data_IF_190857602023
#
_entry.id   IF_190857602023
#
_cell.length_a   1.000
_cell.length_b   1.000
_cell.length_c   1.000
_cell.angle_alpha   90.00
_cell.angle_beta   90.00
_cell.angle_gamma   90.00
#
_symmetry.space_group_name_H-M   'P 1'
#
loop_
_entity.id
_entity.type
_entity.pdbx_description
1 polymer ?
#
# COMPACT_ATOMS: atom_id res chain seq x y z
N UNK A 1 22.54 -23.64 36.60
CA UNK A 1 24.28 -22.30 36.31
C UNK A 1 23.24 -22.31 34.74
N UNK A 2 23.96 -23.15 33.41
CA UNK A 2 23.79 -23.12 32.53
C UNK A 2 22.00 -22.77 31.62
N UNK A 3 21.67 -23.33 32.33
CA UNK A 3 20.13 -23.94 31.93
C UNK A 3 19.46 -22.59 32.14
N UNK A 4 19.81 -21.63 33.24
CA UNK A 4 19.37 -20.57 33.47
C UNK A 4 19.64 -19.74 33.17
N UNK A 5 21.26 -19.31 32.43
CA UNK A 5 21.51 -18.45 31.63
C UNK A 5 21.12 -18.69 30.20
N UNK A 6 21.20 -19.84 29.63
CA UNK A 6 20.50 -19.64 28.42
C UNK A 6 18.82 -19.23 28.33
N UNK A 7 17.97 -19.31 29.54
CA UNK A 7 17.28 -19.28 29.66
C UNK A 7 17.20 -17.65 29.92
N UNK A 8 17.28 -17.08 30.30
CA UNK A 8 17.86 -15.50 30.40
C UNK A 8 18.06 -14.95 28.95
N UNK A 9 18.75 -15.44 28.10
CA UNK A 9 19.62 -15.02 26.72
C UNK A 9 18.04 -15.21 26.23
N UNK A 10 17.42 -16.06 25.66
CA UNK A 10 16.35 -16.22 25.27
C UNK A 10 15.44 -15.20 25.56
N UNK A 11 15.09 -14.70 26.76
CA UNK A 11 13.97 -14.25 27.47
C UNK A 11 14.48 -12.92 27.17
N UNK A 12 15.54 -12.55 27.18
CA UNK A 12 16.11 -11.19 27.14
C UNK A 12 16.14 -10.91 25.36
N UNK A 13 16.35 -11.80 24.39
CA UNK A 13 16.24 -11.55 22.92
C UNK A 13 14.75 -11.43 22.83
N UNK A 14 13.45 -12.24 23.01
CA UNK A 14 12.47 -11.91 23.40
C UNK A 14 12.26 -10.53 23.41
N UNK A 15 12.46 -10.00 24.59
CA UNK A 15 12.32 -8.67 24.94
C UNK A 15 12.93 -7.60 24.35
N UNK A 16 14.03 -7.82 23.78
CA UNK A 16 14.59 -7.12 22.17
C UNK A 16 13.43 -7.10 21.16
N UNK A 17 13.31 -8.49 20.87
CA UNK A 17 12.19 -8.66 20.05
C UNK A 17 10.98 -8.26 19.68
N UNK A 18 10.54 -8.07 21.07
CA UNK A 18 8.96 -8.14 21.08
C UNK A 18 8.60 -7.10 21.19
N UNK A 19 7.65 -6.29 20.76
CA UNK A 19 6.41 -6.01 20.65
C UNK A 19 5.81 -5.26 19.21
N UNK A 20 4.66 -6.26 18.79
CA UNK A 20 4.02 -5.26 17.83
C UNK A 20 4.74 -4.34 16.24
N UNK A 21 5.43 -5.47 15.58
CA UNK A 21 5.89 -5.00 13.94
C UNK A 21 4.66 -4.39 12.98
N UNK A 22 3.21 -4.91 13.80
CA UNK A 22 2.00 -4.71 13.40
C UNK A 22 1.32 -3.40 12.74
N UNK A 23 1.46 -2.97 11.92
CA UNK A 23 1.40 -1.65 11.37
C UNK A 23 -0.06 -1.39 10.97
N UNK A 24 -1.14 -0.35 11.22
CA UNK A 24 -2.52 -0.54 10.83
C UNK A 24 -2.20 0.75 9.53
N UNK A 25 -2.82 0.44 8.45
CA UNK A 25 -2.49 1.95 7.57
C UNK A 25 -3.78 1.99 6.63
N UNK A 26 -4.38 3.60 6.93
CA UNK A 26 -5.51 3.72 6.24
C UNK A 26 -5.44 4.60 4.94
N UNK A 27 -5.65 4.76 3.67
CA UNK A 27 -5.49 5.34 2.67
C UNK A 27 -6.76 6.16 2.17
N UNK A 28 -6.89 7.09 1.92
CA UNK A 28 -8.19 7.87 1.67
C UNK A 28 -8.22 9.28 0.55
N UNK A 29 -8.72 9.29 -0.33
CA UNK A 29 -8.66 9.95 -1.24
C UNK A 29 -10.44 9.80 -2.42
N UNK A 30 -9.63 10.69 -3.81
CA UNK A 30 -10.79 10.66 -4.63
C UNK A 30 -9.87 10.70 -5.88
N UNK A 31 -10.13 9.72 -6.92
CA UNK A 31 -9.78 9.72 -8.10
C UNK A 31 -10.89 10.13 -8.91
N UNK A 32 -10.17 10.63 -10.05
CA UNK A 32 -10.67 11.21 -11.64
C UNK A 32 -10.08 10.46 -12.44
N UNK A 33 -10.55 10.47 -13.59
CA UNK A 33 -9.86 10.25 -14.99
C UNK A 33 -11.23 11.74 -15.55
N UNK A 34 -10.40 12.40 -16.13
CA UNK A 34 -10.58 13.59 -17.40
C UNK A 34 -11.46 14.25 -16.59
N UNK A 35 -11.73 14.61 -15.21
CA UNK A 35 -12.15 15.19 -14.18
C UNK A 35 -13.44 14.50 -14.30
N UNK A 36 -13.75 13.75 -14.76
CA UNK A 36 -14.82 12.71 -14.13
C UNK A 36 -14.29 11.68 -12.93
N UNK A 37 -15.38 11.58 -11.85
CA UNK A 37 -15.33 10.62 -11.40
C UNK A 37 -14.85 9.14 -11.45
N UNK A 38 -13.87 8.21 -10.96
CA UNK A 38 -13.80 6.79 -11.16
C UNK A 38 -14.71 6.09 -10.44
N UNK A 39 -15.67 5.77 -11.04
CA UNK A 39 -16.84 5.15 -10.35
C UNK A 39 -17.09 3.93 -9.89
N UNK A 40 -16.56 3.27 -8.79
CA UNK A 40 -16.78 1.55 -8.74
C UNK A 40 -15.07 1.46 -9.14
N UNK A 41 -14.07 2.00 -9.42
CA UNK A 41 -13.27 1.40 -9.74
C UNK A 41 -12.10 0.70 -8.54
N UNK A 42 -11.53 -0.17 -8.85
CA UNK A 42 -10.87 -0.91 -7.83
C UNK A 42 -9.61 -0.23 -7.87
N UNK A 43 -8.93 -0.72 -6.63
CA UNK A 43 -8.06 -0.02 -6.00
C UNK A 43 -7.10 -0.94 -5.08
N UNK A 44 -5.96 -1.51 -4.87
CA UNK A 44 -5.03 -1.99 -4.25
C UNK A 44 -4.40 -1.11 -2.79
N UNK A 45 -4.33 -2.09 -1.65
CA UNK A 45 -3.45 -1.49 -0.60
C UNK A 45 -2.76 -2.88 -0.83
N UNK A 46 -1.44 -2.68 -0.92
CA UNK A 46 -0.06 -3.61 -1.13
C UNK A 46 1.07 -3.36 0.05
N UNK A 47 1.14 -4.58 0.27
CA UNK A 47 2.67 -4.05 0.66
C UNK A 47 4.05 -4.96 0.32
N UNK A 48 4.83 -3.79 0.25
CA UNK A 48 6.40 -4.29 -0.64
C UNK A 48 6.98 -5.33 -0.12
N UNK A 49 7.32 -6.62 -0.62
CA UNK A 49 8.34 -7.50 -0.17
C UNK A 49 9.41 -7.19 -0.92
N UNK A 50 10.34 -7.25 0.03
CA UNK A 50 12.11 -7.45 -0.80
C UNK A 50 12.63 -8.88 -1.11
N UNK A 51 12.21 -10.28 -0.86
CA UNK A 51 12.61 -11.24 -0.68
C UNK A 51 11.70 -12.34 -1.27
N UNK A 52 10.00 -11.93 -1.84
CA UNK A 52 8.98 -12.49 -2.49
C UNK A 52 8.46 -11.38 -3.14
N UNK A 53 6.80 -12.17 -3.70
CA UNK A 53 6.43 -10.89 -4.42
C UNK A 53 5.45 -10.29 -3.36
N UNK A 54 4.88 -8.90 -4.00
CA UNK A 54 4.41 -7.95 -3.44
C UNK A 54 2.86 -8.64 -2.58
N UNK A 55 2.59 -8.57 -1.59
CA UNK A 55 1.41 -9.09 -1.17
C UNK A 55 0.27 -7.76 -1.06
N UNK A 56 -0.87 -8.55 -1.57
CA UNK A 56 -2.07 -7.65 -1.74
C UNK A 56 -2.68 -7.71 -0.30
N UNK A 57 -2.38 -6.76 0.78
CA UNK A 57 -3.24 -6.77 1.60
C UNK A 57 -4.52 -6.32 1.60
N UNK A 58 -5.57 -5.73 1.02
CA UNK A 58 -6.40 -5.17 0.80
C UNK A 58 -6.98 -4.91 -0.47
N UNK A 59 -8.11 -5.60 -0.88
CA UNK A 59 -8.49 -4.62 -2.27
C UNK A 59 -10.01 -3.96 -1.80
N UNK A 60 -10.29 -2.92 -2.98
CA UNK A 60 -11.26 -2.37 -2.43
C UNK A 60 -11.96 -1.55 -3.68
N UNK A 61 -12.82 -0.86 -3.72
CA UNK A 61 -13.28 -0.04 -5.03
C UNK A 61 -13.38 1.50 -4.67
N UNK A 62 -13.72 2.25 -5.37
CA UNK A 62 -13.37 3.77 -5.11
C UNK A 62 -15.53 3.81 -4.84
N UNK A 63 -16.77 4.90 -4.50
CA UNK A 63 -17.85 5.02 -4.76
C UNK A 63 -18.58 6.07 -6.07
N UNK A 64 -19.53 5.98 -5.81
CA UNK A 64 -20.44 6.51 -6.71
C UNK A 64 -19.60 7.92 -7.38
N UNK A 65 -19.14 8.32 -6.66
CA UNK A 65 -18.48 9.82 -6.80
C UNK A 65 -16.91 9.69 -6.67
N UNK A 66 -16.20 8.81 -6.88
CA UNK A 66 -14.68 8.21 -7.02
C UNK A 66 -14.33 8.23 -5.87
N UNK A 67 -14.81 8.71 -4.33
CA UNK A 67 -14.09 8.57 -3.53
C UNK A 67 -13.45 6.69 -3.03
N UNK A 68 -13.05 6.88 -2.07
CA UNK A 68 -12.01 5.92 -1.38
C UNK A 68 -11.71 6.05 -0.49
N UNK A 69 -11.84 4.53 0.72
CA UNK A 69 -11.08 4.74 1.75
C UNK A 69 -10.83 3.27 2.23
N UNK A 70 -9.46 2.89 2.34
CA UNK A 70 -9.20 1.87 2.39
C UNK A 70 -7.89 1.59 3.84
N UNK A 71 -8.01 0.73 4.39
CA UNK A 71 -7.30 0.14 5.44
C UNK A 71 -6.81 -1.45 5.72
N UNK A 72 -5.93 -1.17 6.27
CA UNK A 72 -5.17 -2.90 6.73
C UNK A 72 -4.23 -2.87 7.26
N UNK A 73 -4.11 -4.31 8.28
CA UNK A 73 -3.18 -4.21 9.12
C UNK A 73 -2.03 -4.98 8.40
N UNK A 74 -0.66 -4.49 8.32
CA UNK A 74 0.32 -5.19 8.06
C UNK A 74 1.34 -5.77 8.94
N UNK A 75 2.08 -6.80 8.78
CA UNK A 75 3.10 -7.65 9.16
C UNK A 75 3.90 -7.99 8.84
N UNK A 76 5.16 -7.24 9.73
CA UNK A 76 6.58 -7.44 8.44
C UNK A 76 7.50 -7.40 9.62
N UNK A 77 7.50 -8.73 9.67
CA UNK A 77 9.06 -8.53 11.07
C UNK A 77 10.28 -8.60 11.11
N UNK A 78 10.43 -8.70 9.50
CA UNK A 78 12.00 -8.98 9.18
C UNK A 78 12.51 -7.66 8.65
N UNK A 79 12.40 -7.03 7.45
CA UNK A 79 12.47 -5.93 6.94
C UNK A 79 11.50 -4.25 8.01
N UNK A 80 9.99 -4.50 8.64
CA UNK A 80 9.19 -3.65 8.34
C UNK A 80 8.57 -3.05 7.36
N UNK A 81 7.14 -2.75 7.71
CA UNK A 81 6.06 -3.09 6.66
C UNK A 81 6.58 -1.36 5.96
N UNK A 82 6.44 -1.75 4.44
CA UNK A 82 6.40 -0.97 3.52
C UNK A 82 4.81 -0.43 2.44
N UNK A 83 3.82 -0.47 3.02
CA UNK A 83 2.63 -0.51 1.91
C UNK A 83 3.06 0.98 0.48
N UNK A 84 2.59 0.45 0.11
CA UNK A 84 2.05 1.46 -1.23
C UNK A 84 0.37 1.14 -1.69
N UNK A 85 0.26 2.28 -2.53
CA UNK A 85 -1.55 2.99 -2.83
C UNK A 85 -1.09 2.25 -4.27
N UNK A 86 -2.03 1.05 -4.48
CA UNK A 86 -1.86 0.64 -6.25
C UNK A 86 -3.12 0.78 -7.10
N UNK A 87 -3.37 1.53 -8.26
CA UNK A 87 -4.60 1.52 -8.96
C UNK A 87 -3.68 1.17 -10.44
N UNK A 88 -4.14 -0.03 -11.17
CA UNK A 88 -4.59 -0.38 -12.52
C UNK A 88 -5.02 0.50 -13.06
N UNK A 89 -5.21 1.12 -14.34
CA UNK A 89 -6.45 1.65 -15.04
C UNK A 89 -5.92 2.31 -16.36
N UNK A 90 -6.77 2.65 -17.18
CA UNK A 90 -7.00 2.71 -18.66
C UNK A 90 -7.40 4.15 -19.06
N UNK A 91 -7.18 5.06 -18.11
CA UNK A 91 -7.52 6.59 -18.36
C UNK A 91 -6.32 7.03 -19.21
N UNK A 92 -6.50 7.34 -20.57
CA UNK A 92 -6.15 7.88 -21.37
C UNK A 92 -6.36 9.70 -22.01
N UNK A 93 -6.06 10.54 -22.24
CA UNK A 93 -6.27 11.32 -22.42
C UNK A 93 -6.85 10.83 -24.42
N UNK A 94 -7.37 12.26 -24.51
CA UNK A 94 -7.25 12.02 -26.04
C UNK A 94 -7.10 11.31 -27.06
N UNK A 95 -6.14 10.39 -26.57
CA UNK A 95 -4.96 9.72 -27.11
C UNK A 95 -5.82 7.97 -26.99
N UNK A 96 -6.91 7.81 -27.89
CA UNK A 96 -7.57 6.82 -27.67
C UNK A 96 -6.89 5.71 -28.98
N UNK A 97 -6.80 4.24 -28.63
CA UNK A 97 -6.76 3.35 -29.28
C UNK A 97 -5.45 3.18 -29.68
N UNK A 98 -4.61 2.03 -28.95
CA UNK A 98 -3.74 0.94 -29.78
C UNK A 98 -3.69 -0.27 -29.24
N UNK A 99 -4.27 -0.82 -27.83
CA UNK A 99 -3.98 -1.96 -27.37
C UNK A 99 -4.86 -2.12 -25.89
N UNK A 100 -5.86 -2.86 -26.30
CA UNK A 100 -7.04 -2.97 -24.96
C UNK A 100 -6.48 -3.54 -23.82
N UNK A 101 -5.40 -4.25 -24.25
CA UNK A 101 -4.44 -5.30 -22.61
C UNK A 101 -3.22 -4.63 -22.69
N UNK A 102 -3.01 -3.53 -22.37
CA UNK A 102 -2.09 -2.33 -21.72
C UNK A 102 -3.05 -1.78 -20.28
N UNK A 103 -2.55 -1.26 -19.15
CA UNK A 103 -3.18 -0.55 -18.05
C UNK A 103 -1.50 -0.04 -17.53
N UNK A 104 -2.23 1.58 -17.53
CA UNK A 104 -0.94 2.11 -16.41
C UNK A 104 -1.33 1.84 -14.94
N UNK A 105 -0.24 1.88 -14.81
CA UNK A 105 -0.14 1.70 -13.10
C UNK A 105 0.56 2.70 -12.17
N UNK A 106 -0.30 3.42 -11.37
CA UNK A 106 -0.08 4.29 -10.65
C UNK A 106 0.00 3.63 -9.15
N UNK A 107 1.49 4.25 -8.90
CA UNK A 107 1.82 3.94 -7.27
C UNK A 107 2.06 4.94 -6.33
N UNK A 108 1.76 4.95 -5.48
CA UNK A 108 2.15 6.05 -4.00
C UNK A 108 2.68 5.09 -3.20
N UNK A 109 3.92 5.42 -3.07
CA UNK A 109 5.00 4.85 -1.84
C UNK A 109 4.73 5.27 -0.65
N UNK A 110 4.32 4.94 0.70
CA UNK A 110 4.43 6.10 1.39
C UNK A 110 5.75 5.76 2.34
N UNK A 111 6.44 6.92 2.14
CA UNK A 111 8.06 6.61 2.63
C UNK A 111 7.97 6.08 4.31
N UNK A 112 8.80 5.35 4.61
CA UNK A 112 8.84 4.34 5.97
C UNK A 112 9.79 6.26 6.96
N UNK A 113 8.43 6.61 7.17
CA UNK A 113 8.83 7.76 8.48
C UNK A 113 8.65 6.52 9.67
N UNK A 114 9.76 5.29 10.10
CA UNK A 114 10.19 5.09 10.50
C UNK A 114 11.14 5.78 11.79
N UNK A 115 10.94 6.58 12.40
CA UNK A 115 11.91 6.81 13.87
C UNK A 115 10.93 6.80 15.15
N UNK A 116 11.04 5.34 15.15
CA UNK A 116 10.47 4.77 16.50
C UNK A 116 9.27 5.44 17.30
N UNK A 117 8.28 5.69 17.16
CA UNK A 117 7.23 5.90 18.26
C UNK A 117 6.70 4.62 18.83
N UNK A 118 6.99 4.18 19.99
CA UNK A 118 5.95 2.55 20.46
C UNK A 118 4.99 3.24 20.03
N UNK A 119 4.40 1.52 19.93
CA UNK A 119 3.23 1.11 19.91
C UNK A 119 2.34 1.23 18.87
N UNK A 120 1.50 -0.14 18.39
CA UNK A 120 0.44 -0.02 17.64
C UNK A 120 -0.81 1.18 16.65
N UNK A 121 0.53 2.35 16.01
CA UNK A 121 -0.37 3.85 15.64
C UNK A 121 -0.97 2.83 14.16
N UNK A 122 -2.22 3.70 13.77
CA UNK A 122 -3.21 3.95 12.65
C UNK A 122 -2.61 5.28 12.58
N UNK A 123 -1.70 4.58 10.52
CA UNK A 123 -0.89 6.06 10.14
C UNK A 123 -2.45 6.08 8.72
N UNK A 124 -2.98 7.20 8.82
CA UNK A 124 -3.44 7.68 8.22
C UNK A 124 -3.41 8.65 6.90
N UNK A 125 -3.41 8.17 5.51
CA UNK A 125 -2.64 9.04 4.62
C UNK A 125 -3.58 9.41 3.75
N UNK A 126 -4.39 10.79 3.75
CA UNK A 126 -5.21 11.27 2.50
C UNK A 126 -4.44 12.19 1.45
N UNK A 127 -4.90 11.46 0.59
CA UNK A 127 -4.33 11.61 -1.04
C UNK A 127 -5.25 12.65 -1.69
N UNK A 128 -6.22 13.33 -1.29
CA UNK A 128 -6.92 14.42 -1.70
C UNK A 128 -7.23 13.56 -3.10
N UNK A 129 -7.50 14.78 -3.96
CA UNK A 129 -8.44 14.20 -5.57
C UNK A 129 -6.82 13.96 -6.18
N UNK A 130 -6.88 13.40 -6.75
CA UNK A 130 -5.82 12.98 -8.29
C UNK A 130 -6.67 12.30 -9.70
N UNK A 131 -5.93 12.81 -10.65
CA UNK A 131 -5.83 12.75 -11.63
C UNK A 131 -5.18 12.10 -12.62
N UNK A 132 -5.49 10.79 -12.89
CA UNK A 132 -5.03 9.95 -13.02
C UNK A 132 -4.77 9.69 -14.84
N UNK A 133 -5.34 10.94 -15.52
CA UNK A 133 -4.49 10.69 -16.38
C UNK A 133 -3.29 12.03 -16.73
N UNK A 134 -2.70 12.42 -15.63
CA UNK A 134 -1.56 12.84 -15.34
C UNK A 134 -0.25 12.00 -14.66
N UNK A 135 -0.28 10.61 -14.40
CA UNK A 135 0.28 9.80 -13.67
C UNK A 135 1.27 9.16 -15.02
N UNK A 136 2.55 9.33 -13.97
CA UNK A 136 4.03 8.64 -14.72
C UNK A 136 4.40 7.37 -15.05
N UNK A 137 4.34 6.67 -16.16
CA UNK A 137 4.06 5.54 -16.49
C UNK A 137 5.14 4.71 -16.30
N UNK A 138 4.44 3.41 -16.25
CA UNK A 138 4.70 2.48 -16.61
C UNK A 138 3.59 1.47 -17.24
N UNK A 139 3.86 1.22 -18.81
CA UNK A 139 2.42 0.45 -19.55
C UNK A 139 2.94 -1.55 -19.27
N UNK A 140 1.83 -1.76 -18.55
CA UNK A 140 2.22 -2.93 -18.20
C UNK A 140 0.94 -3.42 -19.71
N UNK A 141 1.23 -4.14 -20.06
CA UNK A 141 1.00 -4.87 -21.49
C UNK A 141 0.80 -6.22 -21.09
N UNK A 142 -0.48 -7.00 -20.93
CA UNK A 142 -0.75 -8.44 -21.22
C UNK A 142 -0.63 -9.00 -22.60
N UNK A 143 0.21 -9.86 -23.50
CA UNK A 143 0.53 -9.79 -24.30
C UNK A 143 0.91 -11.19 -24.56
#
# INVERSE_FOLDING_TARGET
MAIISVAILALLVHAIYGLDTAVSVRIRGRLLCEGKPMIFFPIELVEKNILFADTVVKRGETDGDGYFDISGTIDDWFVGPSPYFHVAHQCYGDTQNILSYCHKEFYIYFLREFQNPPNSFSKIYDLGTREMKSDVHIWNCIF
#
